data_IF_765497653951
#
_entry.id   IF_765497653951
#
_cell.length_a   1.000
_cell.length_b   1.000
_cell.length_c   1.000
_cell.angle_alpha   90.00
_cell.angle_beta   90.00
_cell.angle_gamma   90.00
#
_symmetry.space_group_name_H-M   'P 1'
#
loop_
_entity.id
_entity.type
_entity.pdbx_description
1 polymer ?
#
# COMPACT_ATOMS: atom_id res chain seq x y z
N UNK A 1 2.41 -6.09 16.28
CA UNK A 1 2.20 -5.14 14.96
C UNK A 1 3.82 -4.93 15.11
N UNK A 2 4.43 -4.65 14.23
CA UNK A 2 5.49 -4.08 13.74
C UNK A 2 6.10 -3.41 12.37
N UNK A 3 6.55 -2.15 12.30
CA UNK A 3 6.81 -1.45 11.34
C UNK A 3 8.69 -2.00 11.11
N UNK A 4 8.76 -1.55 9.53
CA UNK A 4 9.87 -1.63 8.65
C UNK A 4 10.04 -0.67 7.53
N UNK A 5 10.90 0.12 7.58
CA UNK A 5 11.46 1.14 6.76
C UNK A 5 12.26 0.71 5.18
N UNK A 6 12.19 1.88 4.05
CA UNK A 6 13.12 1.37 3.45
C UNK A 6 13.33 -0.09 2.96
N UNK A 7 12.00 -0.47 2.19
CA UNK A 7 12.10 -2.00 1.77
C UNK A 7 12.69 -2.09 0.46
N UNK A 8 13.87 -2.93 0.43
CA UNK A 8 14.04 -2.48 -1.44
C UNK A 8 12.33 -3.57 -2.12
N UNK A 9 12.28 -2.62 -3.39
CA UNK A 9 11.43 -2.93 -4.18
C UNK A 9 12.05 -4.35 -4.99
N UNK A 10 11.09 -5.34 -4.69
CA UNK A 10 11.40 -6.76 -5.53
C UNK A 10 11.95 -6.31 -6.73
N UNK A 11 13.18 -7.10 -7.23
CA UNK A 11 13.81 -6.97 -8.60
C UNK A 11 14.33 -5.32 -8.69
N UNK A 12 14.31 -4.41 -7.89
CA UNK A 12 15.18 -3.59 -8.32
C UNK A 12 16.23 -2.60 -7.06
N UNK A 13 17.56 -2.46 -7.60
CA UNK A 13 18.44 -1.75 -6.59
C UNK A 13 18.14 -0.85 -6.48
N UNK A 14 17.35 0.03 -6.97
CA UNK A 14 17.26 1.81 -6.91
C UNK A 14 15.92 2.03 -6.53
N UNK A 15 14.72 1.23 -6.24
CA UNK A 15 13.40 1.05 -5.60
C UNK A 15 13.23 0.81 -4.28
N UNK A 16 12.34 1.37 -3.84
CA UNK A 16 11.77 0.93 -2.43
C UNK A 16 10.59 1.31 -2.20
N UNK A 17 9.79 0.50 -1.42
CA UNK A 17 8.73 0.51 -0.57
C UNK A 17 9.20 1.31 0.90
N UNK A 18 8.13 2.84 0.88
CA UNK A 18 8.44 3.40 1.86
C UNK A 18 8.59 2.77 3.63
N UNK A 19 7.32 2.10 3.45
CA UNK A 19 7.72 1.29 4.30
C UNK A 19 6.14 0.24 4.53
N UNK A 20 6.59 -0.43 5.82
CA UNK A 20 5.14 -1.84 5.58
C UNK A 20 5.28 -2.23 7.32
N UNK A 21 3.65 -2.14 7.49
CA UNK A 21 3.38 -2.52 8.74
C UNK A 21 2.85 -4.34 8.63
N UNK A 22 3.76 -4.77 9.82
CA UNK A 22 3.34 -6.65 9.72
C UNK A 22 2.25 -6.39 11.18
N UNK A 23 1.63 -7.25 10.77
CA UNK A 23 0.59 -7.85 12.80
C UNK A 23 -0.04 -8.78 11.85
N UNK A 24 0.32 -10.07 12.43
CA UNK A 24 0.15 -11.32 12.68
C UNK A 24 1.15 -11.92 11.42
N UNK A 25 -0.14 -12.38 10.15
CA UNK A 25 0.23 -12.80 8.91
C UNK A 25 0.07 -11.60 8.21
N UNK A 26 -0.46 -10.70 8.23
CA UNK A 26 -0.65 -9.32 6.98
C UNK A 26 0.05 -8.12 7.32
N UNK A 27 0.58 -7.79 6.27
CA UNK A 27 1.55 -7.01 5.18
C UNK A 27 1.25 -6.00 5.00
N UNK A 28 1.09 -4.77 5.41
CA UNK A 28 0.34 -3.68 4.67
C UNK A 28 1.85 -2.86 4.39
N UNK A 29 2.08 -2.81 2.31
CA UNK A 29 2.95 -2.30 2.07
C UNK A 29 2.27 -0.72 1.95
N UNK A 30 3.13 0.41 1.87
CA UNK A 30 2.58 1.98 2.09
C UNK A 30 3.24 2.44 1.55
N UNK A 31 3.31 3.63 0.40
CA UNK A 31 4.00 4.34 -0.54
C UNK A 31 3.25 5.71 0.09
N UNK A 32 3.65 6.59 0.33
CA UNK A 32 3.46 8.00 0.77
C UNK A 32 3.75 9.21 -0.09
N UNK A 33 2.74 10.02 -0.67
CA UNK A 33 2.92 10.88 -1.47
C UNK A 33 2.59 12.33 -0.78
N UNK A 34 3.04 13.52 -1.34
CA UNK A 34 2.75 14.66 -1.11
C UNK A 34 1.80 15.46 -2.49
N UNK A 35 1.06 15.00 -2.45
CA UNK A 35 0.48 16.06 -3.62
C UNK A 35 -0.62 16.68 -3.82
N UNK A 36 -0.69 18.06 -4.70
CA UNK A 36 -1.60 19.15 -4.78
C UNK A 36 -3.38 18.42 -4.90
N UNK A 37 -3.95 18.94 -3.74
CA UNK A 37 -5.44 18.41 -3.87
C UNK A 37 -6.13 18.28 -5.44
N UNK A 38 -6.94 16.84 -5.33
CA UNK A 38 -7.17 17.00 -6.89
C UNK A 38 -8.29 15.68 -6.35
N UNK A 39 -8.91 15.10 -7.48
CA UNK A 39 -9.46 14.11 -8.03
C UNK A 39 -7.96 12.76 -8.12
N UNK A 40 -8.20 11.92 -7.67
CA UNK A 40 -7.28 10.64 -8.03
C UNK A 40 -7.43 9.56 -8.25
N UNK A 41 -7.68 8.75 -8.68
CA UNK A 41 -8.39 7.23 -8.75
C UNK A 41 -7.07 6.26 -9.83
N UNK A 42 -7.10 5.14 -8.86
CA UNK A 42 -6.23 4.15 -9.42
C UNK A 42 -6.82 3.52 -10.88
N UNK A 43 -5.37 2.98 -11.59
CA UNK A 43 -6.33 2.21 -13.14
C UNK A 43 -6.61 0.67 -12.59
N UNK A 44 -7.33 0.13 -12.93
CA UNK A 44 -7.78 -1.51 -12.63
C UNK A 44 -6.85 -2.21 -13.15
N UNK A 45 -6.01 -2.73 -12.77
CA UNK A 45 -5.15 -3.78 -13.61
C UNK A 45 -3.79 -2.87 -14.15
N UNK A 46 -3.74 -1.72 -13.98
CA UNK A 46 -2.38 -1.27 -14.35
C UNK A 46 -1.74 -0.27 -13.26
N UNK A 47 0.23 -0.41 -13.40
CA UNK A 47 0.18 0.58 -12.92
C UNK A 47 0.44 1.68 -12.94
N UNK A 48 -0.78 2.26 -12.48
CA UNK A 48 -1.10 3.48 -13.56
C UNK A 48 -2.09 4.63 -11.93
N UNK A 49 -1.56 6.08 -12.18
CA UNK A 49 -2.51 6.29 -11.12
C UNK A 49 -3.14 7.68 -12.39
N UNK A 50 -4.74 7.94 -12.40
CA UNK A 50 -5.19 9.04 -13.15
C UNK A 50 -5.18 10.31 -11.92
N UNK A 51 -5.16 11.45 -12.94
CA UNK A 51 -5.57 12.83 -11.95
C UNK A 51 -6.51 13.28 -12.58
N UNK A 52 -7.97 14.31 -12.33
CA UNK A 52 -8.05 15.37 -12.97
C UNK A 52 -10.16 14.75 -12.65
N UNK A 53 -10.49 14.91 -13.98
CA UNK A 53 -12.18 14.83 -13.40
C UNK A 53 -12.84 15.20 -14.91
N UNK A 54 -14.03 15.73 -14.87
CA UNK A 54 -14.80 16.37 -15.97
C UNK A 54 -14.14 16.78 -16.85
N UNK A 55 -13.19 17.53 -16.74
CA UNK A 55 -12.21 18.44 -17.89
C UNK A 55 -11.27 17.69 -18.85
N UNK A 56 -11.10 16.25 -18.17
CA UNK A 56 -10.29 15.20 -18.30
C UNK A 56 -9.27 14.79 -17.59
N UNK A 57 -8.53 13.35 -17.99
CA UNK A 57 -7.72 12.83 -17.04
C UNK A 57 -6.24 12.48 -17.29
N UNK A 58 -5.18 12.85 -16.97
CA UNK A 58 -3.50 12.79 -16.59
C UNK A 58 -3.25 11.69 -16.13
N UNK A 59 -2.50 10.79 -16.42
CA UNK A 59 -2.26 9.34 -16.30
C UNK A 59 -0.90 9.13 -15.62
N UNK A 60 -0.14 9.06 -14.60
CA UNK A 60 1.33 8.77 -14.03
C UNK A 60 1.39 7.51 -13.86
N UNK A 61 2.53 6.53 -14.13
CA UNK A 61 2.99 5.61 -13.73
C UNK A 61 3.28 5.29 -11.97
N UNK A 62 2.40 4.24 -11.12
CA UNK A 62 2.65 3.67 -10.01
C UNK A 62 3.05 2.69 -9.63
N UNK A 63 4.11 2.57 -8.98
CA UNK A 63 4.54 0.43 -9.31
C UNK A 63 4.30 -0.06 -8.06
N UNK A 64 3.19 0.04 -6.63
CA UNK A 64 2.51 -0.48 -5.83
C UNK A 64 1.92 -1.69 -6.22
N UNK A 65 0.64 -1.73 -7.76
CA UNK A 65 0.45 -2.95 -8.08
C UNK A 65 1.26 -4.11 -7.84
N UNK A 66 2.47 -3.46 -8.87
CA UNK A 66 3.50 -4.13 -8.73
C UNK A 66 4.15 -4.70 -7.95
N UNK A 67 4.41 -4.07 -6.92
CA UNK A 67 5.28 -4.20 -5.83
C UNK A 67 4.52 -5.48 -4.98
N UNK A 68 3.26 -5.49 -4.77
CA UNK A 68 2.59 -5.87 -4.19
C UNK A 68 2.63 -7.42 -4.30
N UNK A 69 2.50 -7.78 -6.27
CA UNK A 69 2.33 -8.59 -6.29
C UNK A 69 3.83 -9.47 -6.31
N UNK A 70 4.77 -8.85 -6.73
CA UNK A 70 6.49 -9.46 -6.26
C UNK A 70 6.40 -9.89 -4.88
N UNK A 71 5.60 -8.85 -3.92
CA UNK A 71 6.07 -9.47 -2.60
C UNK A 71 5.21 -10.85 -2.22
N UNK A 72 4.07 -10.40 -2.82
CA UNK A 72 2.85 -11.78 -3.06
C UNK A 72 3.80 -13.52 -3.39
N UNK A 73 4.09 -12.97 -4.75
CA UNK A 73 5.00 -14.48 -5.04
C UNK A 73 5.89 -14.56 -4.54
N UNK A 74 7.25 -13.86 -3.97
CA UNK A 74 7.97 -14.27 -3.21
C UNK A 74 8.23 -14.84 -1.75
N UNK A 75 7.32 -14.07 -0.72
CA UNK A 75 6.59 -15.10 -0.12
C UNK A 75 5.71 -16.63 -0.46
N UNK A 76 5.16 -16.35 -1.12
CA UNK A 76 4.76 -17.39 -2.12
C UNK A 76 5.23 -18.71 -2.53
N UNK A 77 6.71 -18.58 -2.85
CA UNK A 77 8.02 -19.39 -3.11
C UNK A 77 8.51 -19.53 -1.83
N UNK A 78 8.52 -18.71 -1.22
CA UNK A 78 9.12 -19.33 0.47
C UNK A 78 8.11 -19.91 1.46
N UNK A 79 6.97 -20.34 0.76
CA UNK A 79 5.79 -20.81 1.48
C UNK A 79 5.44 -20.10 3.10
N UNK A 80 5.87 -18.94 2.92
CA UNK A 80 5.90 -18.03 4.00
C UNK A 80 4.23 -17.64 3.81
N UNK A 81 2.78 -17.82 4.55
CA UNK A 81 1.63 -17.52 4.34
C UNK A 81 1.66 -16.11 4.88
N UNK A 82 1.51 -14.88 3.62
CA UNK A 82 0.78 -13.37 4.16
C UNK A 82 -0.02 -13.19 3.57
N UNK A 83 -1.25 -11.85 4.08
CA UNK A 83 -1.72 -11.37 3.28
C UNK A 83 -1.72 -10.04 2.93
N UNK A 84 -1.17 -9.61 1.44
CA UNK A 84 -0.34 -8.53 1.32
C UNK A 84 -1.12 -7.45 1.27
N UNK A 85 -1.25 -6.63 1.51
CA UNK A 85 -2.14 -5.15 0.50
C UNK A 85 -1.13 -4.23 0.53
N UNK A 86 -1.60 -3.18 -0.90
CA UNK A 86 -1.07 -2.07 -1.05
C UNK A 86 -1.75 -0.66 -0.64
N UNK A 87 -0.69 0.28 -0.35
CA UNK A 87 -1.65 1.62 0.13
C UNK A 87 -0.54 3.01 -0.32
N UNK A 88 -1.21 3.51 -1.16
CA UNK A 88 -0.80 4.89 -1.62
C UNK A 88 -1.06 6.01 -0.62
N UNK A 89 -0.44 6.41 0.26
CA UNK A 89 -1.38 7.65 1.01
C UNK A 89 -1.10 8.52 0.63
N UNK A 90 -1.81 9.25 0.29
CA UNK A 90 -1.58 10.83 -0.46
C UNK A 90 -1.70 12.19 1.16
N UNK A 91 -0.77 12.59 0.98
CA UNK A 91 -1.12 13.66 1.99
C UNK A 91 -1.01 15.19 1.43
N UNK A 92 -2.29 15.96 1.45
CA UNK A 92 -2.47 17.01 0.95
C UNK A 92 -1.27 18.32 1.10
N UNK A 93 -1.26 18.93 0.01
CA UNK A 93 -0.28 19.68 0.16
C UNK A 93 -1.09 21.11 0.60
N UNK A 94 -2.53 21.09 0.32
CA UNK A 94 -3.23 22.14 1.04
C UNK A 94 -4.39 21.54 1.60
N UNK A 95 -4.83 22.19 2.59
CA UNK A 95 -6.13 21.30 3.36
C UNK A 95 -7.47 22.59 3.57
N UNK A 96 -7.35 23.05 2.51
CA UNK A 96 -8.42 24.19 2.23
C UNK A 96 -9.04 23.53 0.93
N UNK A 97 -8.31 22.94 -0.56
CA UNK A 97 -8.53 22.62 -0.94
C UNK A 97 -8.98 20.81 -1.33
N UNK A 98 -10.01 20.41 -1.96
CA UNK A 98 -10.47 19.09 -2.02
C UNK A 98 -9.73 17.99 -2.16
N UNK A 99 -9.31 16.95 -1.56
CA UNK A 99 -9.31 16.31 -1.81
C UNK A 99 -10.03 14.73 -2.31
N UNK A 100 -10.37 13.75 -3.23
CA UNK A 100 -10.95 12.91 -3.93
C UNK A 100 -9.71 12.00 -4.07
N UNK A 101 -10.28 10.54 -3.21
CA UNK A 101 -9.48 9.02 -3.56
C UNK A 101 -10.47 8.36 -4.28
N UNK A 102 -10.10 8.55 -4.90
CA UNK A 102 -11.50 7.33 -5.60
C UNK A 102 -10.69 5.84 -5.82
N UNK A 103 -11.27 4.34 -5.17
CA UNK A 103 -11.39 3.22 -5.27
C UNK A 103 -12.23 2.61 -5.65
N UNK A 104 -12.97 3.15 -6.32
CA UNK A 104 -13.85 2.38 -7.36
C UNK A 104 -14.00 1.36 -8.12
N UNK A 105 -12.70 1.24 -8.98
CA UNK A 105 -12.32 0.23 -10.16
C UNK A 105 -11.08 -0.09 -9.93
N UNK A 106 -10.86 0.07 -8.63
CA UNK A 106 -9.72 -1.44 -7.99
C UNK A 106 -10.05 -3.05 -7.82
N UNK A 107 -9.00 -3.81 -7.48
CA UNK A 107 -9.12 -5.27 -7.22
C UNK A 107 -9.43 -5.45 -6.15
N UNK A 108 -8.82 -4.40 -5.09
CA UNK A 108 -8.64 -4.26 -4.07
C UNK A 108 -7.41 -4.39 -3.30
N UNK A 109 -6.06 -5.23 -4.36
CA UNK A 109 -5.48 -5.12 -3.78
C UNK A 109 -3.63 -3.99 -3.26
N UNK A 110 -4.45 -3.04 -4.19
CA UNK A 110 -4.06 -1.33 -3.70
C UNK A 110 -5.06 -0.49 -3.48
N UNK A 111 -5.09 0.67 -2.65
CA UNK A 111 -5.75 1.64 -2.36
C UNK A 111 -5.35 2.95 -2.62
N UNK A 112 -5.85 3.96 -2.84
CA UNK A 112 -5.90 5.23 -2.62
C UNK A 112 -6.20 5.50 -0.75
N UNK A 113 -5.50 6.32 -0.31
CA UNK A 113 -6.43 7.12 0.86
C UNK A 113 -5.26 7.95 1.71
N UNK A 114 -6.28 8.30 2.12
CA UNK A 114 -5.56 9.77 3.22
C UNK A 114 -4.89 9.04 4.32
N UNK A 115 -4.23 9.85 4.97
CA UNK A 115 -3.44 8.86 6.13
C UNK A 115 -4.43 8.73 7.41
N UNK A 116 -5.39 9.27 7.46
CA UNK A 116 -6.75 9.40 8.60
C UNK A 116 -6.91 7.82 8.09
N UNK A 117 -8.07 7.39 6.89
CA UNK A 117 -7.91 6.15 6.03
C UNK A 117 -7.46 4.92 6.44
N UNK A 118 -6.28 5.49 6.07
CA UNK A 118 -4.94 4.10 6.24
C UNK A 118 -5.58 3.62 7.83
N UNK A 119 -5.30 4.21 9.12
CA UNK A 119 -5.74 4.28 10.23
C UNK A 119 -6.75 3.53 10.29
N UNK A 120 -7.71 4.17 10.10
CA UNK A 120 -8.91 3.07 10.12
C UNK A 120 -9.24 1.78 9.74
N UNK A 121 -8.59 1.80 8.16
CA UNK A 121 -8.40 0.49 7.73
C UNK A 121 -7.38 -0.56 8.54
N UNK A 122 -6.47 -0.18 8.68
CA UNK A 122 -5.29 -1.04 9.15
C UNK A 122 -5.75 -1.22 10.41
N UNK A 123 -6.39 -0.48 11.49
CA UNK A 123 -7.36 -0.97 12.62
C UNK A 123 -8.28 -1.83 12.19
N UNK A 124 -8.92 -1.89 11.23
CA UNK A 124 -9.81 -2.48 11.13
C UNK A 124 -9.45 -4.24 11.00
N UNK A 125 -8.60 -3.97 9.44
CA UNK A 125 -7.84 -5.17 9.70
C UNK A 125 -7.08 -5.85 9.88
N UNK A 126 -6.15 -4.93 10.64
CA UNK A 126 -5.44 -5.92 11.67
C UNK A 126 -6.18 -6.34 12.87
N UNK A 127 -7.42 -6.21 13.53
CA UNK A 127 -8.16 -6.46 14.54
C UNK A 127 -9.24 -7.27 13.76
N UNK A 128 -9.41 -7.43 12.69
CA UNK A 128 -10.54 -8.94 12.77
C UNK A 128 -10.23 -10.21 12.76
N UNK A 129 -9.17 -10.46 13.71
CA UNK A 129 -8.53 -11.50 14.03
C UNK A 129 -7.69 -11.67 15.47
N UNK A 130 -8.50 -11.94 16.33
CA UNK A 130 -7.66 -11.34 17.68
C UNK A 130 -6.62 -11.76 17.69
N UNK A 131 -6.04 -13.55 17.57
CA UNK A 131 -4.73 -14.43 17.54
C UNK A 131 -4.00 -13.45 16.94
N UNK A 132 -4.43 -13.09 15.53
CA UNK A 132 -3.09 -12.52 14.95
C UNK A 132 -3.10 -10.71 15.21
N UNK A 133 -3.72 -10.35 15.92
CA UNK A 133 -3.82 -8.52 15.93
C UNK A 133 -2.78 -8.55 16.94
N UNK A 134 -2.60 -9.42 18.15
CA UNK A 134 -1.42 -9.44 19.55
C UNK A 134 -0.05 -9.88 18.85
N UNK A 135 0.00 -10.73 17.60
CA UNK A 135 1.38 -11.74 17.27
C UNK A 135 2.06 -11.02 16.00
N UNK A 136 2.98 -11.56 15.74
CA UNK A 136 4.07 -11.19 14.74
C UNK A 136 4.94 -12.25 14.45
N UNK A 137 4.78 -12.81 12.95
CA UNK A 137 5.09 -13.99 12.42
C UNK A 137 6.55 -13.64 12.24
N UNK A 138 7.73 -14.09 13.21
CA UNK A 138 8.79 -13.27 12.91
C UNK A 138 9.69 -14.24 12.07
N UNK A 139 9.02 -15.00 10.84
CA UNK A 139 9.70 -15.49 9.78
C UNK A 139 9.12 -14.81 8.84
N UNK A 140 8.35 -13.99 8.73
CA UNK A 140 7.34 -12.56 7.70
C UNK A 140 8.93 -11.44 8.19
N UNK A 141 8.46 -11.10 9.60
CA UNK A 141 9.41 -9.93 10.03
C UNK A 141 11.11 -10.40 9.35
N UNK A 142 11.99 -11.56 9.35
CA UNK A 142 12.93 -11.47 9.13
C UNK A 142 13.12 -11.39 7.49
N UNK A 143 12.10 -11.96 6.96
CA UNK A 143 11.82 -11.79 5.07
C UNK A 143 11.81 -10.49 4.75
N UNK A 144 10.89 -9.62 5.49
CA UNK A 144 10.81 -8.02 5.21
C UNK A 144 12.15 -7.05 5.87
N UNK A 145 12.90 -7.56 6.91
CA UNK A 145 14.28 -7.07 7.20
C UNK A 145 15.57 -7.52 5.95
N UNK A 146 14.99 -8.13 5.11
CA UNK A 146 16.13 -8.69 4.34
C UNK A 146 15.53 -8.95 2.85
N UNK A 147 14.69 -8.15 2.65
CA UNK A 147 14.43 -8.01 1.15
C UNK A 147 14.85 -6.84 0.29
#
# INVERSE_FOLDING_TARGET
>A
MRLVNGLAFPGSETADVDHAVLCGRRVALIDSKAWKPATYAMVAGHDAIRVGGDEGWSYFPAHMPTAVERYRASLGGRRLRAEVRGYIVVHPKSITEDLELLNDRTDGSVRLVTANELIEELGTWFSEDEEQATTVDRRLLSFLLRS
#
